data_IF_382992282328
#
_entry.id   IF_382992282328
#
_cell.length_a   1.000
_cell.length_b   1.000
_cell.length_c   1.000
_cell.angle_alpha   90.00
_cell.angle_beta   90.00
_cell.angle_gamma   90.00
#
_symmetry.space_group_name_H-M   'P 1'
#
loop_
_entity.id
_entity.type
_entity.pdbx_description
1 polymer ?
#
# COMPACT_ATOMS: atom_id res chain seq x y z
N UNK A 1 3.14 -31.96 -1.63
CA UNK A 1 1.98 -30.99 -1.53
C UNK A 1 2.26 -29.25 -1.59
N UNK A 2 3.26 -29.07 -1.04
CA UNK A 2 3.53 -27.20 -0.60
C UNK A 2 4.26 -27.02 -1.46
N UNK A 3 4.88 -28.06 -2.57
CA UNK A 3 5.99 -27.32 -3.41
C UNK A 3 5.01 -27.32 -4.84
N UNK A 4 4.13 -28.29 -5.17
CA UNK A 4 3.51 -28.09 -6.68
C UNK A 4 2.79 -26.97 -6.64
N UNK A 5 2.02 -26.54 -5.44
CA UNK A 5 1.21 -25.12 -5.29
C UNK A 5 1.99 -23.85 -5.20
N UNK A 6 2.86 -23.82 -5.18
CA UNK A 6 3.86 -22.80 -5.23
C UNK A 6 4.04 -22.61 -6.73
N UNK A 7 4.00 -23.95 -7.07
CA UNK A 7 4.89 -23.82 -8.86
C UNK A 7 3.58 -23.48 -10.08
N UNK A 8 2.33 -24.03 -9.77
CA UNK A 8 1.55 -23.48 -10.39
C UNK A 8 0.85 -22.08 -10.00
N UNK A 9 0.98 -21.26 -8.70
CA UNK A 9 1.05 -19.78 -8.71
C UNK A 9 2.08 -18.94 -9.29
N UNK A 10 3.19 -19.78 -9.57
CA UNK A 10 4.23 -18.75 -10.33
C UNK A 10 4.05 -18.82 -11.98
N UNK A 11 3.55 -20.11 -12.34
CA UNK A 11 3.07 -20.21 -13.93
C UNK A 11 2.01 -19.47 -14.01
N UNK A 12 0.73 -19.44 -13.62
CA UNK A 12 -0.42 -18.06 -13.34
C UNK A 12 0.42 -17.02 -12.93
N UNK A 13 1.49 -16.73 -12.38
CA UNK A 13 1.55 -14.98 -12.13
C UNK A 13 2.30 -14.91 -13.57
N UNK A 14 3.30 -15.65 -14.51
CA UNK A 14 3.62 -15.37 -15.54
C UNK A 14 3.15 -15.36 -16.23
N UNK A 15 2.24 -16.18 -16.62
CA UNK A 15 0.86 -15.96 -17.53
C UNK A 15 0.02 -14.52 -17.54
N UNK A 16 0.07 -14.10 -15.92
CA UNK A 16 -0.69 -12.91 -16.33
C UNK A 16 0.32 -11.80 -16.15
N UNK A 17 1.47 -11.58 -15.67
CA UNK A 17 2.88 -10.83 -16.33
C UNK A 17 2.92 -10.22 -17.22
N UNK A 18 3.09 -11.66 -18.13
CA UNK A 18 2.96 -11.26 -19.83
C UNK A 18 2.03 -10.80 -20.18
N UNK A 19 0.45 -11.46 -19.84
CA UNK A 19 -0.25 -10.22 -20.35
C UNK A 19 -0.93 -8.84 -20.04
N UNK A 20 -0.20 -8.54 -18.62
CA UNK A 20 -0.26 -7.25 -18.79
C UNK A 20 0.82 -6.43 -18.77
N UNK A 21 1.84 -6.82 -19.39
CA UNK A 21 3.14 -6.19 -20.25
C UNK A 21 3.04 -6.16 -21.69
N UNK A 22 2.26 -7.46 -21.98
CA UNK A 22 1.44 -6.90 -23.85
C UNK A 22 -0.03 -5.63 -23.17
N UNK A 23 -0.27 -5.70 -22.96
CA UNK A 23 -1.29 -4.64 -22.74
C UNK A 23 -0.39 -3.13 -22.19
N UNK A 24 0.36 -3.27 -21.99
CA UNK A 24 1.06 -2.06 -21.48
C UNK A 24 1.91 -1.11 -22.64
N UNK A 25 1.68 0.14 -22.12
CA UNK A 25 2.47 1.16 -23.64
C UNK A 25 4.03 0.39 -23.62
N UNK A 26 4.62 -0.31 -22.55
CA UNK A 26 5.70 -0.85 -22.55
C UNK A 26 6.24 -1.47 -23.42
N UNK A 27 5.06 -2.13 -24.06
CA UNK A 27 4.79 -3.48 -25.78
C UNK A 27 5.12 -2.78 -26.59
N UNK A 28 4.17 -1.67 -26.58
CA UNK A 28 4.75 -0.96 -28.39
C UNK A 28 5.26 -0.14 -28.54
N UNK A 29 6.29 0.16 -26.97
CA UNK A 29 7.83 0.81 -27.37
C UNK A 29 8.67 -0.15 -28.16
N UNK A 30 8.80 -1.42 -27.08
CA UNK A 30 9.23 -2.72 -27.64
C UNK A 30 8.98 -3.00 -28.87
N UNK A 31 8.11 -3.25 -29.36
CA UNK A 31 7.79 -3.49 -31.14
C UNK A 31 8.24 -2.19 -32.05
N UNK A 32 8.34 -1.24 -31.71
CA UNK A 32 8.64 0.08 -32.28
C UNK A 32 10.38 -0.57 -32.34
N UNK A 33 11.08 -0.13 -31.18
CA UNK A 33 12.38 -0.50 -31.30
C UNK A 33 12.73 -1.57 -31.76
N UNK A 34 12.27 -2.89 -31.84
CA UNK A 34 12.22 -3.89 -32.63
C UNK A 34 12.32 -3.78 -33.88
N UNK A 35 11.45 -2.68 -34.70
CA UNK A 35 11.09 -2.72 -36.04
C UNK A 35 12.20 -1.66 -36.25
N UNK A 36 12.61 -0.62 -35.44
CA UNK A 36 13.86 0.01 -36.17
C UNK A 36 14.88 -0.68 -36.48
N UNK A 37 15.51 -1.71 -35.17
CA UNK A 37 16.83 -2.43 -35.41
C UNK A 37 16.49 -3.51 -36.47
N UNK A 38 15.16 -3.77 -36.91
CA UNK A 38 14.64 -4.54 -38.43
C UNK A 38 15.19 -3.83 -39.45
N UNK A 39 14.52 -2.70 -39.19
CA UNK A 39 14.74 -1.81 -40.29
C UNK A 39 16.06 -1.43 -40.90
N UNK A 40 17.62 -1.29 -39.66
CA UNK A 40 18.57 -0.94 -39.95
C UNK A 40 19.50 -2.33 -40.04
N UNK A 41 18.92 -3.49 -40.31
CA UNK A 41 19.58 -4.81 -40.55
C UNK A 41 19.74 -5.14 -42.13
N UNK A 42 20.72 -4.43 -42.56
CA UNK A 42 21.04 -5.26 -43.42
C UNK A 42 21.71 -6.64 -43.53
N UNK A 43 20.61 -8.34 -44.26
CA UNK A 43 21.30 -9.26 -44.47
C UNK A 43 20.17 -10.20 -43.39
N UNK A 44 19.46 -11.40 -44.20
CA UNK A 44 19.39 -12.93 -43.90
C UNK A 44 18.17 -13.00 -42.48
N UNK A 45 17.04 -13.89 -43.28
CA UNK A 45 15.95 -14.11 -41.98
C UNK A 45 16.24 -15.15 -41.24
N UNK A 46 17.36 -15.75 -41.64
CA UNK A 46 17.93 -16.80 -41.10
C UNK A 46 18.68 -16.75 -39.13
N UNK A 47 19.70 -15.22 -39.08
CA UNK A 47 20.05 -14.43 -38.16
C UNK A 47 19.23 -13.28 -37.33
N UNK A 48 18.13 -12.61 -38.35
CA UNK A 48 17.17 -11.61 -37.67
C UNK A 48 16.68 -11.84 -35.95
N UNK A 49 16.18 -13.41 -35.88
CA UNK A 49 16.09 -13.20 -34.20
C UNK A 49 16.51 -12.76 -33.36
N UNK A 50 18.07 -13.42 -33.48
CA UNK A 50 19.25 -13.48 -32.92
C UNK A 50 19.96 -11.85 -32.67
N UNK A 51 19.90 -11.20 -34.08
CA UNK A 51 19.80 -9.56 -34.29
C UNK A 51 19.44 -8.53 -33.46
N UNK A 52 17.74 -9.32 -33.09
CA UNK A 52 16.83 -8.31 -32.54
C UNK A 52 16.97 -8.25 -30.97
N UNK A 53 17.23 -9.73 -30.98
CA UNK A 53 17.58 -9.82 -29.19
C UNK A 53 18.86 -9.09 -28.76
N UNK A 54 19.80 -9.38 -29.98
CA UNK A 54 21.10 -8.57 -29.33
C UNK A 54 21.09 -6.92 -29.54
N UNK A 55 20.12 -6.76 -30.21
CA UNK A 55 19.98 -4.98 -30.53
C UNK A 55 18.93 -4.86 -29.43
N UNK A 56 18.61 -5.41 -29.03
CA UNK A 56 17.17 -5.01 -27.75
C UNK A 56 18.02 -4.70 -26.62
N UNK A 57 19.04 -5.98 -26.78
CA UNK A 57 19.67 -5.75 -25.08
C UNK A 57 20.82 -5.11 -25.47
N UNK A 58 21.38 -4.61 -26.35
CA UNK A 58 22.20 -3.50 -26.40
C UNK A 58 21.66 -1.95 -26.34
N UNK A 59 20.46 -1.71 -26.38
CA UNK A 59 19.31 -0.82 -26.62
C UNK A 59 18.66 -0.60 -24.88
N UNK A 60 19.34 -1.37 -24.06
CA UNK A 60 18.88 -1.52 -22.64
C UNK A 60 17.54 -1.84 -22.43
N UNK A 61 17.19 -2.60 -23.42
CA UNK A 61 15.54 -3.55 -23.02
C UNK A 61 15.50 -4.20 -21.99
N UNK A 62 16.62 -5.15 -22.03
CA UNK A 62 16.80 -5.93 -21.02
C UNK A 62 16.24 -5.34 -19.66
N UNK A 63 16.78 -4.19 -19.33
CA UNK A 63 17.16 -3.45 -17.89
C UNK A 63 15.83 -2.85 -18.06
N UNK A 64 14.67 -2.10 -18.66
CA UNK A 64 13.78 -1.87 -18.69
C UNK A 64 12.57 -2.80 -18.83
N UNK A 65 12.75 -4.15 -19.24
CA UNK A 65 11.77 -5.32 -18.71
C UNK A 65 11.74 -5.98 -17.41
N UNK A 66 13.32 -5.85 -16.84
CA UNK A 66 13.82 -6.46 -15.25
C UNK A 66 12.89 -5.34 -14.67
N UNK A 67 12.91 -4.12 -14.35
CA UNK A 67 12.56 -3.10 -13.79
C UNK A 67 10.98 -3.14 -13.86
N UNK A 68 10.05 -3.23 -14.72
CA UNK A 68 8.91 -3.61 -14.75
C UNK A 68 8.35 -4.52 -14.67
N UNK A 69 9.36 -5.79 -14.58
CA UNK A 69 8.70 -7.11 -13.86
C UNK A 69 8.84 -6.93 -12.68
N UNK A 70 10.14 -6.32 -12.21
CA UNK A 70 10.16 -5.93 -10.62
C UNK A 70 9.37 -5.38 -10.01
N UNK A 71 8.46 -3.94 -10.50
CA UNK A 71 7.59 -3.43 -10.18
C UNK A 71 6.10 -4.05 -10.01
N UNK A 72 6.12 -4.99 -11.09
CA UNK A 72 4.72 -5.70 -11.08
C UNK A 72 4.85 -6.76 -9.81
N UNK A 73 5.97 -7.44 -9.64
CA UNK A 73 6.55 -8.32 -8.65
C UNK A 73 6.08 -7.17 -6.74
N UNK A 74 6.53 -6.12 -6.84
CA UNK A 74 6.58 -5.12 -5.29
C UNK A 74 4.72 -4.86 -5.12
N UNK A 75 3.88 -4.75 -6.36
CA UNK A 75 2.39 -4.34 -6.40
C UNK A 75 1.72 -5.66 -6.03
N UNK A 76 2.31 -7.21 -5.91
CA UNK A 76 1.76 -8.57 -5.62
C UNK A 76 2.39 -8.50 -3.93
N UNK A 77 3.21 -7.71 -3.06
CA UNK A 77 3.51 -8.23 -1.64
C UNK A 77 2.76 -7.58 -1.04
N UNK A 78 1.66 -5.98 -1.63
CA UNK A 78 0.74 -5.84 -0.68
C UNK A 78 -0.86 -6.42 -1.04
N UNK A 79 -0.70 -7.45 -2.28
CA UNK A 79 -2.28 -8.31 -2.25
C UNK A 79 -2.24 -9.36 -0.93
N UNK A 80 -1.93 -8.62 0.39
CA UNK A 80 -2.78 -9.53 1.32
C UNK A 80 -4.17 -9.79 1.10
N UNK A 81 -5.07 -11.06 0.69
CA UNK A 81 -6.19 -10.91 0.58
C UNK A 81 -7.07 -10.63 -0.48
N UNK A 82 -6.88 -11.46 -1.83
CA UNK A 82 -7.96 -11.87 -2.56
C UNK A 82 -8.82 -12.89 -2.17
N UNK A 83 -8.28 -13.49 -1.04
CA UNK A 83 -9.47 -14.26 -0.58
C UNK A 83 -10.04 -14.24 0.58
N UNK A 84 -10.51 -12.72 0.91
CA UNK A 84 -11.32 -12.34 1.47
C UNK A 84 -13.11 -13.06 1.14
N UNK A 85 -13.15 -14.19 2.27
CA UNK A 85 -14.35 -14.90 2.04
C UNK A 85 -15.08 -13.52 2.63
N UNK A 86 -16.44 -13.76 3.01
CA UNK A 86 -17.75 -13.20 4.17
C UNK A 86 -16.77 -13.11 5.48
N UNK A 87 -16.53 -14.28 5.23
CA UNK A 87 -16.02 -14.47 6.88
C UNK A 87 -14.62 -13.60 7.38
N UNK A 88 -13.91 -13.46 6.46
CA UNK A 88 -12.58 -12.47 6.37
C UNK A 88 -13.21 -10.86 6.83
N UNK A 89 -14.23 -10.53 6.10
CA UNK A 89 -14.98 -9.35 6.15
C UNK A 89 -15.30 -8.88 8.11
N UNK A 90 -15.48 -10.18 8.36
CA UNK A 90 -15.67 -10.27 10.19
C UNK A 90 -14.45 -10.27 10.67
N UNK A 91 -14.67 -9.02 12.34
CA UNK A 91 -13.17 -9.05 12.65
C UNK A 91 -12.77 -10.67 13.19
N UNK A 92 -11.86 -11.04 12.86
CA UNK A 92 -11.43 -12.50 12.99
C UNK A 92 -11.08 -12.97 14.71
N UNK A 93 -10.87 -11.64 15.23
CA UNK A 93 -10.62 -11.37 16.23
C UNK A 93 -12.00 -11.87 17.30
N UNK A 94 -12.20 -13.06 18.43
CA UNK A 94 -13.31 -13.40 18.95
C UNK A 94 -13.80 -12.37 20.00
N UNK A 95 -12.42 -11.69 21.00
CA UNK A 95 -13.20 -10.83 22.22
C UNK A 95 -13.46 -9.98 21.64
N UNK A 96 -12.84 -9.18 20.10
CA UNK A 96 -14.04 -7.84 19.36
C UNK A 96 -15.29 -7.85 18.88
N UNK A 97 -14.82 -9.29 18.27
CA UNK A 97 -16.44 -9.65 17.94
C UNK A 97 -17.73 -9.39 18.99
N UNK A 98 -16.90 -9.80 20.38
CA UNK A 98 -18.12 -9.85 21.44
C UNK A 98 -18.46 -8.25 21.65
N UNK A 99 -16.89 -7.46 22.19
CA UNK A 99 -17.51 -5.79 21.93
C UNK A 99 -18.34 -5.46 21.48
N UNK A 100 -17.78 -5.87 19.91
CA UNK A 100 -18.88 -5.17 19.16
C UNK A 100 -20.48 -5.50 19.09
N UNK A 101 -20.74 -6.97 19.12
CA UNK A 101 -22.27 -7.12 19.44
C UNK A 101 -22.91 -6.46 20.88
N UNK A 102 -21.76 -6.44 21.92
CA UNK A 102 -22.18 -5.82 23.64
C UNK A 102 -22.66 -3.96 23.02
N UNK A 103 -21.57 -3.42 22.30
CA UNK A 103 -21.85 -2.03 22.16
C UNK A 103 -23.30 -2.05 20.99
N UNK A 104 -23.54 -3.12 20.00
CA UNK A 104 -24.54 -2.47 18.86
C UNK A 104 -25.86 -2.96 19.91
N UNK A 105 -25.59 -3.75 20.60
CA UNK A 105 -26.97 -4.08 21.67
C UNK A 105 -27.55 -2.52 22.67
N UNK A 106 -26.05 -2.61 23.27
CA UNK A 106 -26.48 -0.97 23.89
C UNK A 106 -26.93 0.43 23.40
N UNK A 107 -26.33 0.55 21.93
CA UNK A 107 -27.07 1.17 20.67
C UNK A 107 -28.09 1.53 20.52
N UNK A 108 -28.83 -0.17 19.80
CA UNK A 108 -29.99 -0.38 19.69
C UNK A 108 -31.06 0.04 20.70
N UNK A 109 -30.75 -0.84 21.66
CA UNK A 109 -31.78 -0.03 23.38
C UNK A 109 -31.96 1.52 23.79
N UNK A 110 -30.87 1.93 23.23
CA UNK A 110 -30.61 3.81 23.83
C UNK A 110 -31.51 4.16 22.30
N UNK A 111 -31.55 3.43 21.04
CA UNK A 111 -32.37 4.22 19.79
C UNK A 111 -34.06 3.80 20.06
N UNK A 112 -34.34 2.60 20.41
CA UNK A 112 -35.59 2.34 20.74
C UNK A 112 -35.94 2.85 21.92
N UNK A 113 -35.09 3.46 22.83
CA UNK A 113 -35.91 4.33 24.23
C UNK A 113 -36.35 5.45 23.23
N UNK A 114 -35.30 5.78 22.64
CA UNK A 114 -35.26 7.50 22.18
C UNK A 114 -36.61 7.37 21.00
N UNK A 115 -36.84 6.64 20.11
CA UNK A 115 -38.00 6.14 19.12
C UNK A 115 -39.26 5.76 20.35
N UNK A 116 -39.38 5.09 21.45
CA UNK A 116 -40.52 5.10 22.49
C UNK A 116 -40.49 6.86 22.78
N UNK A 117 -40.16 7.31 23.27
CA UNK A 117 -40.00 9.02 24.08
C UNK A 117 -40.56 9.96 23.17
N UNK A 118 -40.26 9.97 21.61
CA UNK A 118 -40.34 11.17 20.87
C UNK A 118 -41.38 9.95 19.82
N UNK A 119 -41.81 9.10 20.33
CA UNK A 119 -42.94 8.39 19.03
C UNK A 119 -42.90 8.10 17.76
N UNK A 120 -41.70 8.03 17.32
CA UNK A 120 -40.79 8.30 16.11
C UNK A 120 -40.70 6.77 15.67
N UNK A 121 -41.11 5.95 14.80
CA UNK A 121 -41.02 4.18 14.40
C UNK A 121 -39.44 4.94 13.47
N UNK A 122 -38.62 3.65 14.04
CA UNK A 122 -37.64 3.79 13.26
C UNK A 122 -37.66 3.25 11.69
N UNK A 123 -38.55 2.81 11.48
CA UNK A 123 -38.95 2.77 9.78
C UNK A 123 -40.21 2.46 9.91
N UNK A 124 -41.05 3.34 9.05
CA UNK A 124 -42.48 3.37 8.68
C UNK A 124 -42.51 3.74 7.18
N UNK A 125 -43.12 3.61 6.38
CA UNK A 125 -43.68 3.74 5.14
C UNK A 125 -44.24 5.69 5.54
N UNK A 126 -43.92 6.29 4.51
CA UNK A 126 -44.36 7.40 4.48
C UNK A 126 -45.61 7.46 4.24
N UNK A 127 -46.67 8.78 5.14
CA UNK A 127 -48.21 8.75 4.74
C UNK A 127 -47.93 9.38 3.23
N UNK A 128 -49.15 9.10 2.43
CA UNK A 128 -49.28 10.20 1.50
C UNK A 128 -48.88 11.42 0.72
N UNK A 129 -49.85 12.09 2.18
CA UNK A 129 -49.57 13.51 1.86
C UNK A 129 -48.17 13.90 1.77
N UNK A 130 -47.43 13.55 3.49
CA UNK A 130 -45.62 13.50 3.41
C UNK A 130 -44.84 13.16 1.70
N UNK A 131 -45.55 12.32 1.18
CA UNK A 131 -44.64 11.65 -0.29
C UNK A 131 -45.36 12.64 -1.30
N UNK A 132 -46.38 13.75 -1.21
CA UNK A 132 -46.78 14.46 -1.70
C UNK A 132 -45.62 15.74 -1.54
N UNK A 133 -45.79 16.29 -0.94
CA UNK A 133 -44.53 16.98 -0.23
C UNK A 133 -43.86 16.76 -1.16
N UNK A 134 -42.70 15.90 -0.48
CA UNK A 134 -41.56 15.43 -0.80
C UNK A 134 -41.41 15.50 -2.55
N UNK A 135 -42.62 14.95 -3.23
CA UNK A 135 -42.37 14.98 -4.38
C UNK A 135 -42.47 15.93 -5.31
N UNK A 136 -43.21 17.41 -4.20
CA UNK A 136 -43.47 18.37 -5.34
C UNK A 136 -42.42 19.17 -4.76
N UNK A 137 -41.50 18.94 -3.47
CA UNK A 137 -40.03 19.10 -3.01
C UNK A 137 -39.22 19.19 -3.63
N UNK A 138 -39.11 18.28 -4.50
CA UNK A 138 -38.17 16.97 -5.33
C UNK A 138 -37.81 18.16 -6.62
N UNK A 139 -38.73 19.20 -7.05
CA UNK A 139 -38.66 19.95 -8.72
C UNK A 139 -37.70 21.27 -7.94
N UNK A 140 -37.89 21.79 -6.88
CA UNK A 140 -37.19 22.24 -6.15
C UNK A 140 -35.83 21.98 -6.10
N UNK A 141 -34.28 22.96 -5.92
CA UNK A 141 -33.48 22.31 -5.18
C UNK A 141 -33.57 21.81 -3.65
N UNK A 142 -33.62 21.02 -3.54
CA UNK A 142 -34.20 20.54 -1.75
C UNK A 142 -33.53 21.24 -1.02
N UNK A 143 -34.03 22.46 -0.27
CA UNK A 143 -33.19 22.66 1.42
C UNK A 143 -34.30 22.99 2.43
N UNK A 144 -35.02 21.48 1.85
CA UNK A 144 -35.68 20.96 3.46
C UNK A 144 -34.50 20.36 4.51
N UNK A 145 -34.18 20.76 5.57
CA UNK A 145 -33.59 20.28 6.36
C UNK A 145 -34.39 19.29 7.46
N UNK A 146 -34.11 18.31 7.57
CA UNK A 146 -35.00 17.87 8.43
C UNK A 146 -34.87 18.48 9.84
N UNK A 147 -35.77 19.13 11.10
CA UNK A 147 -36.12 19.58 11.97
C UNK A 147 -35.34 18.40 13.25
N UNK A 148 -34.15 18.08 13.43
CA UNK A 148 -33.44 17.39 14.32
C UNK A 148 -32.89 17.64 15.70
N UNK A 149 -33.88 18.90 16.12
CA UNK A 149 -33.73 19.19 17.59
C UNK A 149 -34.20 18.69 18.78
N UNK A 150 -34.88 17.49 18.57
CA UNK A 150 -35.50 16.62 19.25
C UNK A 150 -34.66 15.45 19.36
N UNK A 151 -33.46 15.32 18.38
CA UNK A 151 -32.82 13.85 18.40
C UNK A 151 -31.36 14.17 19.16
N UNK A 152 -31.45 13.41 20.59
CA UNK A 152 -30.11 13.83 21.18
C UNK A 152 -29.02 12.03 20.83
N UNK A 153 -27.80 12.51 20.90
CA UNK A 153 -26.91 11.76 20.75
C UNK A 153 -27.60 10.07 20.95
N UNK A 154 -27.50 9.26 20.72
CA UNK A 154 -27.54 8.03 21.35
C UNK A 154 -26.52 7.43 22.15
N UNK A 155 -25.03 7.64 22.00
CA UNK A 155 -24.00 7.54 23.01
C UNK A 155 -22.93 9.18 22.65
N UNK A 156 -22.51 9.55 23.66
CA UNK A 156 -21.42 10.24 24.08
C UNK A 156 -20.31 9.67 23.53
N UNK A 157 -18.79 10.57 23.38
CA UNK A 157 -17.67 10.02 23.22
C UNK A 157 -17.19 9.29 24.49
N UNK A 158 -17.43 9.88 25.74
CA UNK A 158 -17.13 9.28 26.99
C UNK A 158 -17.70 7.52 27.32
N UNK A 159 -18.87 7.32 26.68
CA UNK A 159 -20.30 5.93 26.56
C UNK A 159 -18.59 4.54 25.33
N UNK A 160 -18.22 5.61 24.21
CA UNK A 160 -17.58 4.53 23.40
C UNK A 160 -15.80 4.40 24.09
N UNK A 161 -15.51 5.41 24.90
CA UNK A 161 -14.42 5.54 25.50
C UNK A 161 -14.19 4.48 26.65
N UNK A 162 -14.95 4.17 27.31
CA UNK A 162 -15.40 3.38 28.62
C UNK A 162 -15.90 2.17 27.65
N UNK A 163 -16.03 1.87 26.57
CA UNK A 163 -16.72 0.29 26.00
C UNK A 163 -15.26 -0.05 25.35
N UNK A 164 -14.18 0.87 25.08
CA UNK A 164 -12.93 0.56 24.26
C UNK A 164 -11.85 0.45 25.38
N UNK A 165 -11.96 0.71 26.60
CA UNK A 165 -11.26 0.24 27.91
C UNK A 165 -11.61 -1.45 28.92
N UNK A 166 -12.37 -1.34 28.09
CA UNK A 166 -13.25 -2.69 28.36
C UNK A 166 -12.27 -3.71 27.37
N UNK A 167 -11.83 -3.20 26.77
CA UNK A 167 -11.44 -4.54 25.78
C UNK A 167 -10.41 -5.37 26.47
N UNK A 168 -10.38 -6.08 26.68
CA UNK A 168 -9.37 -7.34 27.08
C UNK A 168 -8.74 -8.15 26.02
N UNK A 169 -7.50 -8.38 25.52
CA UNK A 169 -6.84 -8.72 24.89
C UNK A 169 -6.73 -10.71 25.76
N UNK A 170 -7.00 -11.51 25.56
CA UNK A 170 -7.43 -12.85 26.17
C UNK A 170 -5.75 -12.93 25.41
N UNK A 171 -4.75 -13.00 24.79
CA UNK A 171 -3.76 -13.27 25.14
C UNK A 171 -2.24 -12.18 25.27
N UNK A 172 -3.22 -11.57 26.19
CA UNK A 172 -2.03 -10.55 27.17
C UNK A 172 -1.94 -11.08 28.38
N UNK A 173 -1.36 -11.73 28.90
CA UNK A 173 -0.64 -11.94 30.43
C UNK A 173 -1.23 -10.51 30.96
N UNK A 174 -1.78 -10.70 32.30
CA UNK A 174 -2.36 -9.50 33.42
C UNK A 174 -0.60 -9.46 33.79
N UNK A 175 0.11 -10.06 34.16
CA UNK A 175 1.59 -9.48 34.96
C UNK A 175 2.25 -8.76 33.80
N UNK A 176 1.99 -8.71 32.29
CA UNK A 176 2.43 -7.43 31.54
C UNK A 176 2.19 -6.51 31.39
N UNK A 177 0.73 -5.96 32.27
CA UNK A 177 0.20 -4.89 32.40
C UNK A 177 0.81 -3.36 33.30
N UNK A 178 2.49 -3.27 32.81
CA UNK A 178 2.93 -2.27 33.71
C UNK A 178 3.09 -1.15 33.00
N UNK A 179 2.68 -1.31 31.31
CA UNK A 179 2.58 0.23 30.84
C UNK A 179 1.83 0.72 30.85
N UNK A 180 1.55 2.29 31.22
CA UNK A 180 0.42 3.39 32.26
C UNK A 180 0.61 4.71 30.80
N UNK A 181 1.12 4.35 29.83
CA UNK A 181 1.12 5.24 28.93
C UNK A 181 -0.12 5.80 27.88
N UNK A 182 -0.90 4.49 28.06
CA UNK A 182 -2.42 4.32 26.88
C UNK A 182 -3.53 4.09 27.82
N UNK A 183 -4.85 4.12 27.68
CA UNK A 183 -5.91 3.72 28.08
C UNK A 183 -6.19 2.70 26.97
N UNK A 184 -6.05 2.23 26.00
CA UNK A 184 -5.68 1.41 25.29
C UNK A 184 -4.86 0.30 24.93
N UNK A 185 -4.71 -0.79 25.83
CA UNK A 185 -3.74 -1.71 25.17
C UNK A 185 -3.86 -2.48 23.81
N UNK A 186 -3.78 -2.10 22.51
CA UNK A 186 -3.96 -2.86 21.69
C UNK A 186 -1.72 -3.95 21.54
N UNK A 187 -2.00 -4.95 22.06
CA UNK A 187 -0.75 -5.69 21.37
C UNK A 187 -0.75 -5.89 19.83
N UNK A 188 0.13 -5.41 19.38
CA UNK A 188 0.42 -5.48 17.67
C UNK A 188 1.56 -6.18 17.86
N UNK A 189 1.34 -7.26 17.06
CA UNK A 189 2.87 -8.26 17.10
C UNK A 189 3.95 -7.49 16.85
N UNK A 190 5.08 -7.00 17.48
CA UNK A 190 6.04 -6.57 17.02
C UNK A 190 7.11 -7.60 17.49
N UNK A 191 8.13 -7.42 16.26
CA UNK A 191 8.98 -8.30 16.04
C UNK A 191 10.04 -8.11 17.09
N UNK A 192 10.84 -9.05 17.70
CA UNK A 192 11.61 -9.10 18.83
C UNK A 192 13.12 -8.25 17.97
N UNK A 193 13.96 -7.51 18.99
CA UNK A 193 14.88 -6.93 18.41
C UNK A 193 16.18 -7.92 17.41
N UNK A 194 16.39 -9.02 18.61
CA UNK A 194 16.58 -10.18 17.12
C UNK A 194 16.39 -10.17 15.55
N UNK A 195 15.30 -10.48 15.57
CA UNK A 195 14.20 -10.82 14.87
C UNK A 195 14.62 -9.28 13.76
N UNK A 196 14.35 -8.25 14.40
CA UNK A 196 15.09 -6.90 13.88
C UNK A 196 16.19 -7.45 12.97
N UNK A 197 17.19 -7.22 14.11
CA UNK A 197 18.51 -7.34 13.77
C UNK A 197 18.85 -7.76 12.26
N UNK A 198 17.80 -9.22 12.17
CA UNK A 198 17.98 -10.85 11.81
C UNK A 198 17.62 -10.01 9.73
N UNK A 199 16.48 -9.09 10.31
CA UNK A 199 15.72 -8.72 8.73
C UNK A 199 16.21 -7.16 8.17
N UNK A 200 17.38 -6.86 9.38
CA UNK A 200 17.68 -5.58 8.89
C UNK A 200 19.34 -5.26 9.10
N UNK A 201 20.17 -6.57 8.67
CA UNK A 201 21.41 -6.20 9.09
C UNK A 201 22.35 -5.25 8.72
N UNK A 202 21.75 -4.57 7.11
CA UNK A 202 22.26 -2.98 6.99
C UNK A 202 22.32 -2.32 7.74
N UNK A 203 21.66 -1.97 8.80
CA UNK A 203 21.27 -1.10 10.26
C UNK A 203 22.53 -1.31 10.80
N UNK A 204 23.01 -2.50 10.61
CA UNK A 204 24.10 -2.83 12.06
C UNK A 204 25.17 -1.41 12.22
N UNK A 205 25.42 -0.97 13.32
CA UNK A 205 26.42 0.43 13.60
C UNK A 205 28.19 -0.22 13.28
N UNK A 206 28.37 -1.49 12.57
CA UNK A 206 28.91 -1.62 11.97
C UNK A 206 29.32 -1.04 10.45
N UNK A 207 28.40 -0.43 10.25
CA UNK A 207 27.37 0.14 8.68
C UNK A 207 27.95 1.73 8.71
N UNK A 208 28.49 2.52 8.22
CA UNK A 208 28.36 4.07 8.19
C UNK A 208 27.00 4.07 7.40
N UNK A 209 26.07 5.05 8.08
CA UNK A 209 24.76 5.41 7.67
C UNK A 209 24.54 7.40 7.34
N UNK A 210 23.68 6.98 6.28
CA UNK A 210 23.74 8.91 5.90
C UNK A 210 22.22 9.46 6.76
N UNK A 211 22.70 10.43 7.16
CA UNK A 211 21.77 11.30 8.00
C UNK A 211 22.46 11.10 9.78
N UNK A 212 23.28 9.89 9.98
CA UNK A 212 23.60 9.77 11.14
C UNK A 212 25.48 9.95 11.34
N UNK A 213 26.10 9.49 10.45
CA UNK A 213 27.57 9.77 10.59
C UNK A 213 27.81 10.56 9.55
N UNK A 214 26.91 11.43 9.12
CA UNK A 214 27.42 12.84 7.95
C UNK A 214 28.14 14.07 8.95
N UNK A 215 28.18 14.04 10.08
CA UNK A 215 28.40 14.63 10.70
C UNK A 215 29.60 14.62 11.60
N UNK A 216 30.30 13.56 11.60
CA UNK A 216 31.36 13.21 12.60
C UNK A 216 32.82 13.22 12.28
N UNK A 217 33.86 13.49 12.89
CA UNK A 217 34.59 14.84 12.49
C UNK A 217 35.90 14.07 11.93
N UNK A 218 36.74 14.62 10.50
CA UNK A 218 37.39 13.69 9.61
C UNK A 218 36.78 12.77 8.80
N UNK A 219 36.33 12.01 9.27
CA UNK A 219 36.23 10.75 8.15
C UNK A 219 34.51 11.22 7.43
N UNK A 220 34.02 11.59 7.76
CA UNK A 220 32.71 11.84 7.42
C UNK A 220 32.92 12.47 6.04
N UNK A 221 33.56 13.31 5.49
CA UNK A 221 33.48 13.98 4.36
C UNK A 221 34.34 12.81 3.29
N UNK A 222 34.91 11.90 3.67
CA UNK A 222 35.24 11.10 3.10
C UNK A 222 34.03 9.71 2.93
N UNK A 223 33.14 9.81 4.07
CA UNK A 223 32.02 8.58 3.95
C UNK A 223 31.21 9.12 2.66
N UNK A 224 30.78 10.61 2.96
CA UNK A 224 29.75 11.33 2.45
C UNK A 224 30.25 11.43 0.51
N UNK A 225 31.56 12.02 0.39
CA UNK A 225 31.97 12.12 -0.49
C UNK A 225 32.20 10.15 -1.95
N UNK A 226 32.01 9.40 -0.82
CA UNK A 226 32.27 7.99 -1.54
C UNK A 226 31.00 7.46 -1.80
N UNK A 227 29.92 8.08 -0.62
CA UNK A 227 28.73 8.02 -0.76
C UNK A 227 28.30 8.61 -1.88
N UNK A 228 28.07 9.49 -2.46
CA UNK A 228 27.92 10.06 -3.47
C UNK A 228 28.27 9.95 -4.36
N UNK A 229 29.47 9.64 -4.89
CA UNK A 229 30.13 8.53 -6.06
C UNK A 229 29.72 7.66 -6.39
N UNK A 230 29.31 6.59 -5.34
CA UNK A 230 28.86 5.08 -5.26
C UNK A 230 27.12 5.54 -6.01
N UNK A 231 26.19 5.90 -5.44
CA UNK A 231 25.12 6.99 -5.54
C UNK A 231 25.05 7.38 -7.44
N UNK A 232 25.60 7.89 -7.71
CA UNK A 232 25.68 8.18 -8.99
C UNK A 232 25.58 7.46 -10.02
N UNK A 233 26.50 6.16 -9.48
CA UNK A 233 26.68 4.71 -10.27
C UNK A 233 25.62 4.20 -10.42
N UNK A 234 24.92 4.11 -9.26
CA UNK A 234 23.73 3.45 -8.89
C UNK A 234 22.51 3.85 -9.56
N UNK A 235 22.08 5.64 -9.36
CA UNK A 235 21.27 5.98 -10.57
C UNK A 235 21.56 5.95 -11.74
N UNK A 236 23.15 6.33 -12.45
CA UNK A 236 23.24 5.68 -13.93
C UNK A 236 23.23 4.42 -14.24
N UNK A 237 23.05 3.32 -12.90
CA UNK A 237 22.73 1.68 -13.63
C UNK A 237 21.52 1.52 -14.27
N UNK A 238 20.15 2.85 -13.81
CA UNK A 238 18.90 2.26 -14.02
C UNK A 238 18.60 1.30 -13.47
N UNK A 239 18.44 0.89 -12.22
CA UNK A 239 18.23 -0.48 -11.83
C UNK A 239 17.70 -0.17 -10.39
N UNK A 240 16.33 -0.70 -10.45
CA UNK A 240 15.39 -0.45 -8.99
C UNK A 240 15.84 -1.62 -7.90
N UNK A 241 16.43 -2.83 -8.27
CA UNK A 241 16.71 -3.48 -6.97
C UNK A 241 17.97 -3.10 -6.52
N UNK A 242 18.87 -2.72 -7.77
CA UNK A 242 19.90 -2.00 -6.79
C UNK A 242 20.07 -0.66 -6.13
N UNK A 243 19.22 -0.17 -6.85
CA UNK A 243 18.69 1.26 -6.26
C UNK A 243 18.03 1.12 -4.93
N UNK A 244 17.41 0.42 -4.57
CA UNK A 244 16.45 -0.22 -3.07
C UNK A 244 17.73 -0.85 -2.70
N UNK A 245 18.69 -1.27 -2.93
CA UNK A 245 19.65 -2.02 -2.04
C UNK A 245 20.74 -1.23 -1.26
N UNK A 246 20.96 -0.23 -2.64
CA UNK A 246 21.74 1.22 -2.20
C UNK A 246 21.05 1.78 -0.74
N UNK A 247 19.67 1.94 -1.15
CA UNK A 247 18.75 2.57 0.22
C UNK A 247 18.89 2.25 1.30
N UNK A 248 19.29 1.28 1.62
CA UNK A 248 18.76 0.55 2.84
C UNK A 248 20.14 1.33 3.97
N UNK A 249 21.26 1.73 3.34
CA UNK A 249 22.04 2.50 3.88
C UNK A 249 21.54 4.30 4.32
N UNK A 250 20.77 4.46 3.70
CA UNK A 250 20.31 6.00 3.53
C UNK A 250 20.70 7.11 1.85
N UNK A 251 20.12 7.59 1.49
CA UNK A 251 20.43 8.39 0.02
C UNK A 251 20.77 9.47 0.51
N UNK A 252 21.85 9.73 -0.03
CA UNK A 252 23.01 11.37 -0.13
C UNK A 252 21.42 12.71 -0.20
N UNK A 253 21.29 13.45 0.39
CA UNK A 253 20.14 14.26 -0.30
C UNK A 253 20.28 15.17 -1.99
N UNK A 254 21.51 14.75 -2.54
CA UNK A 254 21.50 15.05 -3.77
C UNK A 254 21.42 14.33 -4.32
N UNK A 255 21.07 13.05 -4.07
CA UNK A 255 20.85 11.80 -5.80
C UNK A 255 19.78 11.50 -4.81
N UNK A 256 18.65 11.54 -3.83
CA UNK A 256 17.35 11.52 -2.95
C UNK A 256 16.19 11.87 -4.26
N UNK A 257 15.92 12.74 -5.26
CA UNK A 257 14.74 13.04 -5.86
C UNK A 257 15.41 11.68 -7.14
N UNK A 258 16.42 11.49 -7.74
CA UNK A 258 16.35 10.90 -8.72
C UNK A 258 16.33 9.21 -8.29
N UNK A 259 16.85 8.82 -7.47
CA UNK A 259 16.73 7.60 -6.63
C UNK A 259 15.19 6.91 -6.31
N UNK A 260 14.32 8.23 -5.72
CA UNK A 260 13.09 7.84 -5.56
C UNK A 260 12.03 7.19 -6.55
N UNK A 261 12.72 8.19 -8.14
CA UNK A 261 12.31 8.23 -9.02
C UNK A 261 12.09 6.64 -9.48
N UNK A 262 13.48 6.25 -9.39
CA UNK A 262 13.69 5.33 -9.92
C UNK A 262 13.14 3.58 -8.53
N UNK A 263 13.47 4.45 -7.53
CA UNK A 263 12.51 3.42 -6.79
C UNK A 263 11.01 2.71 -6.79
N UNK A 264 10.25 4.14 -7.13
CA UNK A 264 9.00 4.30 -7.55
C UNK A 264 8.40 3.33 -8.83
N UNK A 265 9.73 4.24 -9.65
CA UNK A 265 9.41 4.05 -11.04
C UNK A 265 8.69 4.43 -12.28
N UNK A 266 8.95 5.66 -11.43
CA UNK A 266 8.48 6.95 -12.29
C UNK A 266 9.54 7.77 -13.17
N UNK A 267 9.24 8.37 -14.36
CA UNK A 267 9.74 9.16 -14.70
C UNK A 267 9.27 10.51 -15.01
N UNK A 268 10.18 11.61 -15.06
CA UNK A 268 9.75 13.32 -14.98
C UNK A 268 9.40 12.94 -16.50
N UNK A 269 8.57 13.39 -16.64
CA UNK A 269 7.97 13.93 -18.36
C UNK A 269 7.40 15.45 -18.29
N UNK A 270 7.86 16.22 -19.32
CA UNK A 270 7.69 17.66 -19.83
C UNK A 270 6.14 17.79 -19.01
N UNK A 271 4.86 16.93 -19.78
CA UNK A 271 4.16 17.62 -18.83
C UNK A 271 3.71 17.07 -17.55
N UNK A 272 3.24 18.41 -17.30
CA UNK A 272 3.40 18.68 -15.41
C UNK A 272 2.23 17.44 -15.04
N UNK A 273 2.15 16.39 -15.40
CA UNK A 273 0.39 15.70 -14.58
C UNK A 273 1.71 14.00 -14.61
N UNK A 274 1.73 13.97 -12.82
CA UNK A 274 2.39 12.89 -12.35
C UNK A 274 1.59 11.55 -13.07
N UNK A 275 1.96 11.00 -14.32
CA UNK A 275 1.31 9.99 -14.96
C UNK A 275 1.66 8.48 -14.25
N UNK A 276 1.39 8.06 -13.00
CA UNK A 276 1.23 6.53 -13.03
C UNK A 276 0.85 5.50 -14.36
N UNK A 277 2.45 5.43 -15.16
CA UNK A 277 2.31 4.34 -16.28
C UNK A 277 1.95 3.12 -15.82
#
# INVERSE_FOLDING_TARGET
>A
MANQETSEDMDTFAMKLIKNLQTSPLYSELKFTAKEITCNSITDQSHLKQQIYDGLAKSGWTRKLHNEIFRQLLQRVDVRSKDVTSEHIKEPLAYIRRAQSSWEKRILKSLNSMCTELSVPLARKRPIPEQKEIRGAWNELSVEEPDLSAFRPVYGPKDFLDMLTLLKNPNLSTDQMTNFWSLLQLPIPVKSLTQLRKDFPELNPRWSQVGVDDNADGHSELFDARRVRLGQRVVAADNIALTQQYARRGIPPSLRAEMWLQIVGLRITDASTFMLK
#
